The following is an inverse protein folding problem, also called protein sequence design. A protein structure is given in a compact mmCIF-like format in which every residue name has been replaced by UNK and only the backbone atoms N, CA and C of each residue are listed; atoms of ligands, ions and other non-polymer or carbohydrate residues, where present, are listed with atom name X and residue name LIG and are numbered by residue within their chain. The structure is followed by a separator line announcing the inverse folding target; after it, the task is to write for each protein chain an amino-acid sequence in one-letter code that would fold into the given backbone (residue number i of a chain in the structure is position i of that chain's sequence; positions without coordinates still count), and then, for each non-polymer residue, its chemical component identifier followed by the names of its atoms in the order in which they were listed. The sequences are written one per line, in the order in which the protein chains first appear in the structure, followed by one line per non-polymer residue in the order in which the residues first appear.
data_IF_561153552664
#
_entry.id   IF_561153552664
#
_cell.length_a   1.000
_cell.length_b   1.000
_cell.length_c   1.000
_cell.angle_alpha   90.00
_cell.angle_beta   90.00
_cell.angle_gamma   90.00
#
_symmetry.space_group_name_H-M   'P 1'
#
loop_
_entity.id
_entity.type
_entity.pdbx_description
1 polymer ?
#
# COMPACT_ATOMS: atom_id res chain seq x y z
N UNK A 1 -6.15 -16.34 40.78
CA UNK A 1 -5.64 -15.67 40.37
C UNK A 1 -4.60 -16.30 39.11
N UNK A 2 -4.67 -16.30 38.03
CA UNK A 2 -3.21 -16.69 37.41
C UNK A 2 -2.87 -16.31 36.01
N UNK A 3 -1.82 -16.24 35.77
CA UNK A 3 -1.19 -15.00 34.91
C UNK A 3 -1.91 -15.18 33.53
N UNK A 4 -1.49 -14.01 32.61
CA UNK A 4 -1.73 -14.31 31.22
C UNK A 4 -0.69 -14.56 31.00
N UNK A 5 -0.17 -15.79 29.83
CA UNK A 5 1.35 -15.23 29.20
C UNK A 5 1.02 -15.41 27.57
N UNK A 6 0.53 -14.33 27.25
CA UNK A 6 0.96 -13.95 25.85
C UNK A 6 2.52 -14.49 25.39
N UNK A 7 2.75 -15.62 24.79
CA UNK A 7 3.78 -16.36 24.25
C UNK A 7 4.07 -15.54 23.35
N UNK A 8 4.77 -14.46 23.09
CA UNK A 8 5.40 -13.59 21.95
C UNK A 8 5.71 -14.53 21.02
N UNK A 9 5.24 -14.88 19.95
CA UNK A 9 5.19 -15.27 18.77
C UNK A 9 6.45 -14.23 18.00
N UNK A 10 7.89 -14.80 18.49
CA UNK A 10 8.52 -14.12 17.73
C UNK A 10 8.96 -14.43 16.05
N UNK A 11 8.46 -13.23 15.38
CA UNK A 11 8.36 -13.57 14.06
C UNK A 11 9.61 -13.90 13.06
N UNK A 12 10.23 -14.75 13.69
CA UNK A 12 11.46 -15.48 13.09
C UNK A 12 11.11 -15.92 11.76
N UNK A 13 10.54 -14.99 10.44
CA UNK A 13 10.47 -15.06 9.12
C UNK A 13 11.75 -14.34 9.23
N UNK A 14 12.60 -14.72 8.15
CA UNK A 14 13.61 -13.90 7.53
C UNK A 14 13.21 -13.68 6.15
N UNK A 15 12.65 -12.38 6.49
CA UNK A 15 12.41 -11.22 4.97
C UNK A 15 13.61 -10.86 4.79
N UNK A 16 13.84 -11.79 3.58
CA UNK A 16 14.89 -11.04 2.55
C UNK A 16 14.43 -9.62 2.59
N UNK A 17 14.77 -8.69 2.53
CA UNK A 17 14.66 -7.53 3.12
C UNK A 17 14.40 -6.64 1.62
N UNK A 18 14.70 -7.39 0.73
CA UNK A 18 14.56 -6.94 -1.03
C UNK A 18 13.89 -7.56 -1.95
N UNK A 19 12.62 -8.66 -1.63
CA UNK A 19 11.70 -9.34 -2.38
C UNK A 19 10.92 -7.82 -2.78
N UNK A 20 10.43 -8.48 -3.85
CA UNK A 20 9.37 -7.31 -4.50
C UNK A 20 8.28 -7.25 -3.27
N UNK A 21 7.79 -8.38 -2.86
CA UNK A 21 6.84 -8.53 -2.19
C UNK A 21 6.21 -7.53 -0.90
N UNK A 22 8.13 -7.39 -0.23
CA UNK A 22 8.26 -6.85 0.89
C UNK A 22 7.88 -5.65 0.81
N UNK A 23 8.77 -5.18 -0.85
CA UNK A 23 8.55 -3.61 -1.34
C UNK A 23 7.03 -3.08 -1.39
N UNK A 24 6.66 -4.07 -1.78
CA UNK A 24 5.09 -3.99 -2.15
C UNK A 24 4.52 -4.01 -0.88
N UNK A 25 4.48 -5.02 -0.04
CA UNK A 25 3.82 -4.62 1.74
C UNK A 25 4.01 -3.14 1.82
N UNK A 26 5.15 -2.57 1.94
CA UNK A 26 6.16 -1.03 2.37
C UNK A 26 5.07 0.00 1.76
N UNK A 27 4.95 -0.09 0.55
CA UNK A 27 4.38 1.02 -0.59
C UNK A 27 3.24 0.90 0.44
N UNK A 28 2.38 -0.31 0.19
CA UNK A 28 1.34 -0.49 1.06
C UNK A 28 0.73 0.42 2.31
N UNK A 29 1.69 0.32 3.66
CA UNK A 29 1.44 0.91 4.76
C UNK A 29 1.83 2.36 4.67
N UNK A 30 2.70 2.74 3.63
CA UNK A 30 2.58 4.39 2.83
C UNK A 30 1.20 4.53 2.68
N UNK A 31 1.11 4.06 1.87
CA UNK A 31 -0.55 4.61 1.30
C UNK A 31 -1.95 4.79 2.43
N UNK A 32 -1.60 3.47 3.69
CA UNK A 32 -2.56 3.36 4.76
C UNK A 32 -2.37 4.15 6.03
N UNK A 33 -3.15 5.62 5.23
CA UNK A 33 -2.12 6.72 6.24
C UNK A 33 -3.78 7.07 7.94
N UNK A 34 -4.55 6.06 7.71
CA UNK A 34 -5.33 6.44 8.58
C UNK A 34 -5.24 4.61 9.88
N UNK A 35 -3.92 3.79 8.96
CA UNK A 35 -3.57 2.82 9.92
C UNK A 35 -4.55 1.98 10.10
N UNK A 36 -5.39 1.74 9.48
CA UNK A 36 -6.52 0.70 9.36
C UNK A 36 -6.09 -0.95 9.06
N UNK A 37 -4.91 -0.95 8.11
CA UNK A 37 -4.49 -1.80 7.60
C UNK A 37 -5.40 -2.64 6.43
N UNK A 38 -5.88 -1.68 5.66
CA UNK A 38 -6.94 -1.52 4.45
C UNK A 38 -6.64 -0.04 3.90
N UNK A 39 -6.68 0.29 2.32
CA UNK A 39 -6.92 0.98 1.58
C UNK A 39 -8.07 1.27 1.66
N UNK A 40 -8.65 2.69 2.08
CA UNK A 40 -9.76 2.84 2.06
C UNK A 40 -10.11 4.56 0.87
N UNK A 41 -11.54 4.89 0.33
CA UNK A 41 -11.48 5.67 -0.45
C UNK A 41 -11.02 7.13 0.08
N UNK A 42 -10.58 6.92 1.05
CA UNK A 42 -9.73 8.72 1.74
C UNK A 42 -8.54 8.62 1.49
N UNK A 43 -7.64 6.96 2.06
CA UNK A 43 -6.58 6.99 1.50
C UNK A 43 -6.13 7.08 0.06
N UNK A 44 -7.06 6.29 -0.50
CA UNK A 44 -6.82 6.41 -2.36
C UNK A 44 -6.90 7.72 -2.67
N UNK A 45 -8.03 8.87 -2.27
CA UNK A 45 -7.90 10.39 -2.83
C UNK A 45 -6.81 11.17 -2.32
N UNK A 46 -6.50 11.01 -1.01
CA UNK A 46 -4.80 11.70 -0.83
C UNK A 46 -3.66 10.79 -1.23
N UNK A 47 -3.67 9.67 -1.65
CA UNK A 47 -2.33 9.03 -2.69
C UNK A 47 -2.32 9.67 -3.76
N UNK A 48 -3.99 9.81 -4.57
CA UNK A 48 -3.94 10.04 -5.87
C UNK A 48 -3.16 11.67 -5.89
N UNK A 49 -4.38 12.56 -5.10
CA UNK A 49 -3.68 14.05 -4.96
C UNK A 49 -2.15 14.17 -4.56
N UNK A 50 -1.31 13.14 -4.04
CA UNK A 50 -0.15 12.99 -4.00
C UNK A 50 0.65 13.04 -5.36
N UNK A 51 0.44 12.36 -6.10
CA UNK A 51 0.98 12.30 -7.57
C UNK A 51 0.70 13.01 -8.23
N UNK A 52 -0.71 13.47 -8.12
CA UNK A 52 -1.54 14.56 -9.16
C UNK A 52 -2.32 15.44 -8.28
N UNK A 53 -1.52 16.72 -8.05
CA UNK A 53 -2.48 17.65 -7.18
C UNK A 53 -3.75 18.67 -8.08
N UNK A 54 -3.21 18.47 -9.52
CA UNK A 54 -4.59 18.52 -10.05
C UNK A 54 -5.84 17.17 -10.58
N UNK A 55 -5.39 16.11 -9.89
CA UNK A 55 -6.42 14.82 -9.80
C UNK A 55 -7.69 15.25 -9.47
N UNK A 56 -8.73 14.95 -10.75
CA UNK A 56 -9.87 14.81 -9.81
C UNK A 56 -10.60 13.68 -8.44
N UNK A 57 -10.21 14.15 -7.39
CA UNK A 57 -10.39 12.94 -6.39
C UNK A 57 -11.81 12.71 -6.33
N UNK A 58 -12.81 13.07 -7.41
CA UNK A 58 -14.02 12.52 -7.55
C UNK A 58 -14.13 11.24 -7.10
N UNK A 59 -15.50 10.45 -6.95
CA UNK A 59 -15.68 9.56 -6.52
C UNK A 59 -15.06 8.35 -8.10
N UNK A 60 -15.78 9.03 -9.28
CA UNK A 60 -15.03 8.46 -10.50
C UNK A 60 -13.21 7.46 -10.32
N UNK A 61 -12.74 8.61 -10.05
CA UNK A 61 -11.10 7.58 -9.87
C UNK A 61 -11.02 6.68 -9.07
N UNK A 62 -11.95 7.14 -7.61
CA UNK A 62 -11.33 5.83 -6.30
C UNK A 62 -12.56 4.31 -6.65
N UNK A 63 -13.37 4.66 -7.56
CA UNK A 63 -14.00 3.63 -8.03
C UNK A 63 -13.18 2.54 -8.98
N UNK A 64 -12.35 3.72 -10.22
CA UNK A 64 -11.53 2.44 -11.22
C UNK A 64 -10.49 2.11 -10.42
N UNK A 65 -10.23 2.32 -8.98
CA UNK A 65 -9.07 1.88 -8.38
C UNK A 65 -9.70 0.85 -7.94
N UNK A 66 -10.88 1.08 -7.12
CA UNK A 66 -11.58 -0.35 -6.30
C UNK A 66 -12.27 -1.49 -7.24
N UNK A 67 -12.22 -0.74 -8.73
CA UNK A 67 -12.69 -2.28 -9.82
C UNK A 67 -11.58 -3.28 -10.21
N UNK A 68 -10.16 -2.20 -10.04
CA UNK A 68 -8.93 -2.41 -10.27
C UNK A 68 -8.48 -3.74 -9.39
N UNK A 69 -8.31 -3.12 -7.99
CA UNK A 69 -7.73 -3.59 -7.00
C UNK A 69 -8.63 -4.24 -5.95
N UNK A 70 -9.92 -4.34 -5.65
CA UNK A 70 -10.92 -4.88 -4.83
C UNK A 70 -11.67 -5.75 -5.18
N UNK A 71 -10.77 -7.01 -5.30
CA UNK A 71 -11.33 -8.21 -5.54
C UNK A 71 -12.82 -8.65 -4.67
N UNK A 72 -12.34 -8.57 -3.32
CA UNK A 72 -13.47 -8.80 -2.54
C UNK A 72 -14.75 -7.87 -2.31
N UNK A 73 -15.01 -6.97 -3.54
CA UNK A 73 -15.67 -5.83 -3.67
C UNK A 73 -16.01 -5.66 -1.84
N UNK A 74 -14.97 -5.17 -0.97
CA UNK A 74 -15.56 -4.47 0.26
C UNK A 74 -15.92 -2.70 0.27
N UNK A 75 -15.14 -2.10 -0.78
CA UNK A 75 -14.50 -0.76 -0.90
C UNK A 75 -13.77 -0.67 -0.09
N UNK A 76 -12.59 -1.71 0.29
CA UNK A 76 -11.41 -1.45 0.81
C UNK A 76 -10.45 -2.61 0.16
N UNK A 77 -9.17 -2.00 -0.11
CA UNK A 77 -8.14 -3.25 -0.31
C UNK A 77 -7.36 -3.73 0.43
N UNK A 78 -7.20 -4.85 0.76
CA UNK A 78 -6.40 -5.53 1.97
C UNK A 78 -4.97 -5.78 1.35
N UNK A 79 -4.02 -5.60 1.89
CA UNK A 79 -2.22 -5.74 1.52
C UNK A 79 -2.60 -6.56 0.39
N UNK A 80 -3.13 -7.89 0.67
CA UNK A 80 -3.01 -9.16 -0.23
C UNK A 80 -3.38 -8.69 -1.59
N UNK A 81 -4.47 -7.95 -1.66
CA UNK A 81 -5.37 -8.08 -2.90
C UNK A 81 -4.42 -6.95 -3.56
N UNK A 82 -3.79 -5.75 -2.79
CA UNK A 82 -2.75 -4.97 -3.60
C UNK A 82 -1.64 -5.64 -3.84
N UNK A 83 -0.86 -6.78 -3.32
CA UNK A 83 0.44 -7.37 -3.58
C UNK A 83 0.42 -8.18 -4.59
N UNK A 84 -0.89 -9.17 -4.63
CA UNK A 84 -0.90 -9.54 -5.96
C UNK A 84 -2.06 -8.68 -6.94
N UNK A 85 -2.18 -8.13 -7.03
CA UNK A 85 -2.33 -6.93 -8.51
C UNK A 85 -1.14 -6.36 -8.66
N UNK A 86 -0.25 -5.93 -8.18
CA UNK A 86 0.47 -4.81 -8.40
C UNK A 86 2.02 -6.11 -8.84
N UNK A 87 1.70 -7.13 -8.61
CA UNK A 87 2.59 -8.29 -8.81
C UNK A 87 2.38 -8.97 -10.51
N UNK A 88 1.10 -8.60 -10.38
CA UNK A 88 0.65 -9.65 -11.64
C UNK A 88 1.19 -8.52 -12.81
N UNK A 89 0.69 -6.66 -12.59
CA UNK A 89 0.61 -6.08 -13.28
C UNK A 89 2.23 -5.74 -13.78
N UNK A 90 3.15 -6.14 -12.82
CA UNK A 90 4.60 -5.59 -13.03
C UNK A 90 5.32 -7.11 -12.87
N UNK A 91 4.80 -8.15 -13.25
CA UNK A 91 5.26 -9.53 -13.47
C UNK A 91 6.10 -9.31 -14.53
N UNK A 92 6.01 -8.53 -15.50
CA UNK A 92 7.20 -8.85 -16.56
C UNK A 92 8.32 -7.27 -17.05
N UNK A 93 8.01 -6.99 -15.76
CA UNK A 93 9.20 -5.32 -15.72
C UNK A 93 10.51 -6.09 -14.50
N UNK A 94 11.44 -5.37 -15.34
CA UNK A 94 13.03 -5.75 -14.38
C UNK A 94 12.72 -5.38 -13.34
N UNK A 95 14.11 -5.62 -12.49
CA UNK A 95 13.84 -5.17 -11.09
C UNK A 95 14.36 -3.52 -10.90
N UNK A 96 15.03 -3.09 -12.08
CA UNK A 96 15.56 -1.62 -12.04
C UNK A 96 14.35 -0.70 -12.36
N UNK A 97 13.49 -1.17 -13.12
CA UNK A 97 12.27 -0.61 -13.48
C UNK A 97 11.30 -0.66 -12.30
N UNK A 98 11.48 -2.00 -11.87
CA UNK A 98 10.17 -1.99 -10.33
C UNK A 98 10.51 -0.69 -9.61
N UNK A 99 12.09 -0.73 -9.28
CA UNK A 99 12.90 -0.09 -8.39
C UNK A 99 12.70 0.99 -8.34
N UNK A 100 12.74 1.64 -9.43
CA UNK A 100 12.47 3.15 -9.43
C UNK A 100 11.23 3.53 -9.61
N UNK A 101 10.10 2.90 -9.68
CA UNK A 101 8.86 3.28 -9.70
C UNK A 101 8.33 3.50 -8.09
N UNK A 102 8.70 2.20 -6.90
CA UNK A 102 8.73 2.45 -5.57
C UNK A 102 9.56 3.19 -5.08
N UNK A 103 10.99 3.86 -5.66
CA UNK A 103 11.20 5.33 -5.20
C UNK A 103 10.51 6.72 -5.30
N UNK A 104 9.90 6.00 -6.51
CA UNK A 104 9.15 7.48 -6.61
C UNK A 104 8.06 7.54 -6.01
N UNK A 105 7.32 6.43 -5.37
CA UNK A 105 5.89 6.60 -4.63
C UNK A 105 6.23 6.74 -3.42
N UNK A 106 7.44 6.22 -3.11
CA UNK A 106 8.01 6.24 -1.28
C UNK A 106 8.70 7.91 -1.43
N UNK A 107 9.77 8.77 -2.29
CA UNK A 107 9.43 10.14 -2.09
C UNK A 107 8.33 11.13 -2.01
N UNK A 108 7.15 10.60 -2.90
CA UNK A 108 6.14 11.33 -3.01
C UNK A 108 5.02 11.08 -1.38
N UNK A 109 4.96 10.07 -1.18
CA UNK A 109 4.25 9.63 0.01
C UNK A 109 4.90 10.06 1.16
N UNK A 110 6.46 10.21 1.69
CA UNK A 110 6.83 10.85 2.46
C UNK A 110 7.01 12.06 2.78
N UNK A 111 6.39 12.73 1.10
CA UNK A 111 5.97 14.32 1.80
C UNK A 111 5.14 14.57 2.23
N UNK A 112 3.83 13.68 1.95
CA UNK A 112 2.23 14.11 2.45
C UNK A 112 2.64 13.70 3.90
N UNK A 113 3.29 12.76 4.58
CA UNK A 113 3.53 12.17 6.02
C UNK A 113 3.96 13.50 6.50
N UNK A 114 5.27 13.92 6.15
CA UNK A 114 5.83 14.81 6.27
C UNK A 114 4.94 16.51 7.04
N UNK A 115 4.25 16.97 5.98
CA UNK A 115 3.47 17.80 5.68
C UNK A 115 1.93 17.96 7.29
N UNK A 116 2.08 16.92 7.51
CA UNK A 116 1.06 16.54 8.56
C UNK A 116 1.61 16.78 10.18
N UNK A 117 2.61 17.31 10.17
CA UNK A 117 3.48 17.90 11.43
C UNK A 117 3.84 18.72 12.21
#
# INVERSE_FOLDING_TARGET
MVRMNFKGKRLNQVFSMDSRTARIARAFALCDLNSSGFLEAEDIAAVCKAFDDQSDTSSALTEEIFNEFDISEKKKISVDEWTNRILQIWQQQDDKSFNNHFEYLEAKIGVLNNSKS
#
